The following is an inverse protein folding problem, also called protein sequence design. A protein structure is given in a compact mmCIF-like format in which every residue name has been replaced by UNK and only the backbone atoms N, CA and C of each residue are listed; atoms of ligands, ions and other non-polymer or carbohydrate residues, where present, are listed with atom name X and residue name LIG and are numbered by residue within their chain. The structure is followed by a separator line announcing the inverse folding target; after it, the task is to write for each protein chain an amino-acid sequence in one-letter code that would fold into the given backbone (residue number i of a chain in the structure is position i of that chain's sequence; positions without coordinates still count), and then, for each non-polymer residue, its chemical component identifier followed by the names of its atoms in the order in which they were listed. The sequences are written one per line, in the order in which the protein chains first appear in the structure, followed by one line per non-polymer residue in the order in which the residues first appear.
data_IF_280371796471
#
_entry.id   IF_280371796471
#
_cell.length_a   1.000
_cell.length_b   1.000
_cell.length_c   1.000
_cell.angle_alpha   90.00
_cell.angle_beta   90.00
_cell.angle_gamma   90.00
#
_symmetry.space_group_name_H-M   'P 1'
#
loop_
_entity.id
_entity.type
_entity.pdbx_description
1 polymer ?
#
# COMPACT_ATOMS: atom_id res chain seq x y z
N UNK A 1 47.76 -25.28 41.77
CA UNK A 1 46.49 -24.39 40.98
C UNK A 1 46.87 -23.97 39.57
N UNK A 2 46.12 -25.08 38.48
CA UNK A 2 45.99 -24.75 37.30
C UNK A 2 44.94 -24.17 37.41
N UNK A 3 44.49 -22.92 36.54
CA UNK A 3 44.11 -22.22 35.76
C UNK A 3 42.77 -22.70 35.49
N UNK A 4 41.99 -22.75 35.97
CA UNK A 4 40.31 -22.75 35.40
C UNK A 4 39.33 -21.31 35.19
N UNK A 5 40.12 -20.35 33.92
CA UNK A 5 39.71 -19.03 33.92
C UNK A 5 39.91 -19.18 32.27
N UNK A 6 39.15 -19.18 31.61
CA UNK A 6 39.40 -18.93 30.16
C UNK A 6 37.98 -19.32 28.84
N UNK A 7 37.56 -20.60 29.67
CA UNK A 7 35.80 -20.66 28.78
C UNK A 7 34.99 -20.05 28.66
N UNK A 8 35.00 -19.24 29.47
CA UNK A 8 33.46 -18.26 29.96
C UNK A 8 33.63 -17.23 29.37
N UNK A 9 34.65 -16.89 28.66
CA UNK A 9 34.92 -15.15 27.87
C UNK A 9 34.44 -15.97 26.51
N UNK A 10 35.12 -16.76 26.37
CA UNK A 10 34.93 -17.27 24.80
C UNK A 10 33.24 -17.58 24.73
N UNK A 11 32.35 -17.94 25.27
CA UNK A 11 31.08 -18.29 25.44
C UNK A 11 30.75 -16.80 24.84
N UNK A 12 30.56 -16.21 25.88
CA UNK A 12 29.86 -14.61 25.70
C UNK A 12 30.64 -13.76 24.93
N UNK A 13 31.93 -13.72 24.00
CA UNK A 13 31.85 -13.56 22.69
C UNK A 13 31.16 -13.52 21.69
N UNK A 14 30.63 -15.46 21.88
CA UNK A 14 30.19 -15.65 20.36
C UNK A 14 28.44 -15.62 20.91
N UNK A 15 28.37 -14.81 22.06
CA UNK A 15 26.65 -14.56 22.09
C UNK A 15 26.49 -12.84 21.07
N UNK A 16 27.19 -12.22 21.19
CA UNK A 16 27.20 -11.16 20.49
C UNK A 16 27.51 -11.06 18.88
N UNK A 17 27.37 -12.42 18.34
CA UNK A 17 27.59 -12.27 16.96
C UNK A 17 26.19 -13.15 16.24
N UNK A 18 25.21 -12.11 16.84
CA UNK A 18 23.96 -12.25 16.26
C UNK A 18 24.23 -11.46 14.95
N UNK A 19 24.42 -12.57 13.29
CA UNK A 19 23.74 -11.80 12.33
C UNK A 19 22.88 -11.26 12.40
N UNK A 20 22.79 -9.53 12.40
CA UNK A 20 21.48 -8.89 12.37
C UNK A 20 21.03 -9.06 11.16
N UNK A 21 19.74 -9.47 11.26
CA UNK A 21 19.09 -9.57 10.24
C UNK A 21 18.94 -8.06 9.54
N UNK A 22 19.26 -8.10 8.41
CA UNK A 22 18.59 -7.06 7.58
C UNK A 22 17.70 -6.80 6.52
N UNK A 23 16.89 -5.72 6.39
CA UNK A 23 15.55 -5.80 6.39
C UNK A 23 15.13 -5.11 4.85
N UNK A 24 14.44 -5.53 4.13
CA UNK A 24 13.98 -4.45 3.00
C UNK A 24 13.60 -3.41 3.60
N UNK A 25 14.02 -2.21 3.11
CA UNK A 25 13.94 -0.73 3.29
C UNK A 25 13.79 0.60 2.37
N UNK A 26 13.27 1.39 3.01
CA UNK A 26 13.98 2.86 1.72
C UNK A 26 14.83 3.63 2.46
N UNK A 27 15.79 3.76 2.06
CA UNK A 27 17.25 4.57 2.18
C UNK A 27 17.38 5.85 1.60
N UNK A 28 17.64 6.76 2.42
CA UNK A 28 18.17 8.15 1.98
C UNK A 28 19.79 8.31 1.95
N UNK A 29 20.26 9.12 1.20
CA UNK A 29 21.90 9.37 1.67
C UNK A 29 22.35 10.44 2.15
N UNK A 30 21.99 11.11 1.85
CA UNK A 30 22.16 12.65 2.06
C UNK A 30 22.82 13.06 3.30
N UNK A 31 22.56 12.69 4.66
CA UNK A 31 22.76 12.34 5.82
C UNK A 31 24.11 11.76 5.80
N UNK A 32 23.64 10.46 5.45
CA UNK A 32 24.75 8.95 5.55
C UNK A 32 26.21 9.69 5.15
N UNK A 33 26.35 10.47 3.93
CA UNK A 33 27.90 10.44 3.43
C UNK A 33 27.70 12.13 3.35
N UNK A 34 27.12 12.66 4.59
CA UNK A 34 27.33 14.75 4.28
C UNK A 34 29.06 14.76 4.75
N UNK A 35 29.67 13.84 5.53
CA UNK A 35 31.11 14.15 5.27
C UNK A 35 31.90 13.84 4.44
N UNK A 36 31.33 13.48 3.31
CA UNK A 36 32.57 12.85 2.05
C UNK A 36 32.43 13.87 1.63
N UNK A 37 34.27 14.50 1.31
CA UNK A 37 34.60 15.36 0.19
C UNK A 37 35.58 14.29 -0.70
N UNK A 38 34.96 14.97 -2.06
CA UNK A 38 35.55 15.11 -3.50
C UNK A 38 36.54 16.03 -3.76
N UNK A 39 37.66 15.55 -4.68
CA UNK A 39 38.88 16.90 -4.41
C UNK A 39 38.87 16.85 -6.34
N UNK A 40 38.11 17.70 -6.63
CA UNK A 40 38.43 17.87 -8.45
C UNK A 40 39.62 17.75 -8.98
N UNK A 41 40.43 16.49 -9.42
CA UNK A 41 41.70 16.71 -10.22
C UNK A 41 41.49 16.76 -11.66
N UNK A 42 42.77 16.57 -11.75
CA UNK A 42 42.36 17.15 -13.87
C UNK A 42 41.82 15.56 -14.51
N UNK A 43 42.54 14.50 -13.78
CA UNK A 43 42.38 13.22 -14.42
C UNK A 43 40.62 12.83 -13.84
N UNK A 44 40.07 13.88 -13.29
CA UNK A 44 38.74 13.09 -12.83
C UNK A 44 38.37 11.36 -12.38
N UNK A 45 38.91 11.19 -11.27
CA UNK A 45 38.97 9.51 -10.59
C UNK A 45 37.98 9.08 -9.77
N UNK A 46 37.61 8.05 -10.08
CA UNK A 46 36.48 7.78 -9.34
C UNK A 46 37.19 7.88 -7.67
N UNK A 47 36.09 7.93 -6.98
CA UNK A 47 36.49 8.04 -5.53
C UNK A 47 35.09 7.40 -4.51
N UNK A 48 35.96 5.91 -3.75
CA UNK A 48 34.76 5.62 -2.98
C UNK A 48 34.61 5.90 -1.18
N UNK A 49 33.87 5.98 -0.85
CA UNK A 49 33.18 6.85 0.71
C UNK A 49 32.69 5.29 1.46
N UNK A 50 33.11 5.19 2.28
CA UNK A 50 32.39 4.08 3.20
C UNK A 50 32.44 5.22 4.48
N UNK A 51 30.81 4.92 5.07
CA UNK A 51 30.39 5.90 6.07
C UNK A 51 30.69 5.28 7.55
N UNK A 52 30.98 5.49 8.64
CA UNK A 52 31.16 4.68 10.05
C UNK A 52 30.04 4.04 10.64
N UNK A 53 28.83 5.05 9.99
CA UNK A 53 27.79 5.07 10.19
C UNK A 53 26.83 4.10 9.63
N UNK A 54 26.02 2.79 10.39
CA UNK A 54 25.24 1.76 9.32
C UNK A 54 23.53 2.26 9.41
N UNK A 55 23.07 2.33 8.00
CA UNK A 55 21.50 3.08 7.99
C UNK A 55 20.39 1.78 7.94
N UNK A 56 20.07 1.76 8.67
CA UNK A 56 19.38 0.47 9.32
C UNK A 56 19.57 -0.62 9.40
N UNK A 57 21.18 -1.00 9.97
CA UNK A 57 22.09 -1.69 10.62
C UNK A 57 22.75 -2.33 9.01
N UNK A 58 22.32 -1.54 7.57
CA UNK A 58 23.30 -1.66 6.50
C UNK A 58 24.61 -0.84 6.33
N UNK A 59 25.51 -1.22 6.14
CA UNK A 59 27.22 -0.34 5.76
C UNK A 59 26.86 -0.42 4.13
N UNK A 60 26.52 0.91 3.82
CA UNK A 60 26.50 1.00 2.42
C UNK A 60 27.86 2.17 2.16
N UNK A 61 28.19 1.88 0.63
CA UNK A 61 29.42 2.53 0.24
C UNK A 61 29.20 3.56 -0.81
N UNK A 62 29.64 4.32 -1.22
CA UNK A 62 29.50 5.70 -2.50
C UNK A 62 30.48 5.56 -2.97
N UNK A 63 30.59 5.42 -4.51
CA UNK A 63 31.50 5.78 -5.40
C UNK A 63 30.97 6.60 -6.27
N UNK A 64 31.85 8.25 -6.48
CA UNK A 64 31.73 8.96 -7.41
C UNK A 64 32.61 9.64 -8.18
N UNK A 65 32.37 9.93 -9.43
CA UNK A 65 33.45 10.93 -9.54
C UNK A 65 33.75 11.91 -9.87
N UNK A 66 33.01 12.61 -9.60
CA UNK A 66 32.12 14.10 -9.30
C UNK A 66 32.33 14.57 -7.83
N UNK A 67 32.04 16.10 -7.91
CA UNK A 67 32.40 16.80 -6.31
C UNK A 67 30.64 16.66 -5.75
N UNK A 68 30.77 16.25 -4.38
CA UNK A 68 29.67 15.88 -3.99
C UNK A 68 29.23 17.30 -3.54
N UNK A 69 28.04 17.86 -3.75
CA UNK A 69 27.63 19.14 -3.34
C UNK A 69 26.94 18.70 -2.00
N UNK A 70 26.81 19.74 -1.02
CA UNK A 70 26.97 19.67 0.55
C UNK A 70 24.92 20.19 0.73
N UNK A 71 24.43 20.03 -0.51
CA UNK A 71 23.72 21.39 -0.70
C UNK A 71 22.86 22.24 0.11
N UNK A 72 22.72 23.63 -0.15
CA UNK A 72 21.86 24.65 0.72
C UNK A 72 20.66 24.65 -0.01
N UNK A 73 20.35 23.49 -0.65
CA UNK A 73 18.65 23.16 -0.81
C UNK A 73 17.93 22.65 -0.09
N UNK A 74 16.54 22.59 0.04
CA UNK A 74 15.68 21.71 0.77
C UNK A 74 15.78 20.37 0.36
N UNK A 75 16.15 19.34 -0.75
CA UNK A 75 16.30 18.74 -1.36
C UNK A 75 17.11 17.68 -0.59
N UNK A 76 16.61 16.19 -0.47
CA UNK A 76 17.16 15.48 0.47
C UNK A 76 17.71 14.31 -0.79
N UNK A 77 18.11 14.67 -1.15
CA UNK A 77 19.49 13.63 -2.36
C UNK A 77 21.18 13.80 -2.44
N UNK A 78 21.47 12.38 -2.89
CA UNK A 78 22.80 12.79 -3.21
C UNK A 78 22.71 13.79 -4.40
N UNK A 79 23.63 14.35 -4.25
CA UNK A 79 23.60 15.93 -5.71
C UNK A 79 25.16 15.41 -5.71
N UNK A 80 25.78 14.88 -7.55
CA UNK A 80 27.20 14.95 -7.48
C UNK A 80 26.71 15.50 -8.97
N UNK A 81 28.23 16.47 -8.80
CA UNK A 81 28.47 17.07 -10.07
C UNK A 81 28.14 18.60 -9.86
N UNK A 82 28.62 19.74 -10.69
CA UNK A 82 27.85 20.77 -10.96
C UNK A 82 28.03 20.91 -12.39
N UNK A 83 27.40 22.15 -12.60
CA UNK A 83 27.73 23.36 -14.07
C UNK A 83 28.76 22.70 -14.38
N UNK A 84 30.55 23.55 -14.26
CA UNK A 84 31.05 23.15 -14.75
C UNK A 84 32.21 22.01 -13.97
N UNK A 85 31.60 21.05 -13.25
CA UNK A 85 32.32 20.49 -12.27
C UNK A 85 31.53 19.04 -12.84
N UNK A 86 31.58 17.77 -13.90
CA UNK A 86 31.31 16.96 -14.84
C UNK A 86 31.20 15.85 -14.15
N UNK A 87 30.04 15.40 -13.84
CA UNK A 87 30.05 13.72 -12.80
C UNK A 87 29.47 12.37 -14.04
N UNK A 88 30.02 11.50 -14.14
CA UNK A 88 29.56 10.43 -14.71
C UNK A 88 28.59 9.48 -13.96
N UNK A 89 28.96 9.51 -12.61
CA UNK A 89 28.97 8.20 -11.72
C UNK A 89 28.06 8.86 -10.43
N UNK A 90 27.26 8.21 -10.02
CA UNK A 90 26.94 7.63 -8.60
C UNK A 90 26.92 6.15 -8.49
N UNK A 91 27.48 5.21 -7.90
CA UNK A 91 27.69 4.09 -7.32
C UNK A 91 26.92 3.75 -5.90
N UNK A 92 25.83 2.97 -5.60
CA UNK A 92 25.87 2.59 -4.73
C UNK A 92 25.67 1.20 -4.17
N UNK A 93 26.63 0.62 -2.97
CA UNK A 93 26.86 -0.75 -2.52
C UNK A 93 26.41 -1.17 -1.42
N UNK A 94 26.23 -1.62 -0.71
CA UNK A 94 26.08 -2.29 0.73
C UNK A 94 26.86 -3.74 0.82
N UNK A 95 27.55 -3.69 1.77
CA UNK A 95 28.35 -4.73 2.19
C UNK A 95 27.97 -5.91 3.43
N UNK A 96 26.64 -5.70 3.53
CA UNK A 96 25.57 -6.14 4.45
C UNK A 96 24.48 -6.60 3.15
N UNK A 97 23.91 -8.16 3.64
CA UNK A 97 23.13 -8.59 2.36
C UNK A 97 21.46 -8.12 3.13
N UNK A 98 20.75 -8.18 2.09
CA UNK A 98 19.47 -7.85 2.29
C UNK A 98 18.72 -9.05 2.31
N UNK A 99 17.84 -9.72 2.88
CA UNK A 99 16.96 -10.49 3.41
C UNK A 99 15.97 -9.69 2.64
N UNK A 100 15.09 -11.72 2.12
CA UNK A 100 13.27 -10.97 1.31
C UNK A 100 13.30 -9.65 0.29
N UNK A 101 14.00 -9.82 -0.37
CA UNK A 101 14.07 -8.59 -1.43
C UNK A 101 13.01 -8.93 -2.85
N UNK A 102 11.93 -8.69 -2.72
CA UNK A 102 11.15 -8.80 -4.40
C UNK A 102 11.56 -7.79 -5.39
N UNK A 103 11.40 -6.44 -5.15
CA UNK A 103 11.93 -5.96 -5.94
C UNK A 103 12.82 -4.47 -5.31
N UNK A 104 13.29 -3.81 -6.28
CA UNK A 104 14.30 -2.50 -5.80
C UNK A 104 13.54 -1.28 -6.86
N UNK A 105 13.52 -0.08 -6.00
CA UNK A 105 12.96 1.10 -6.64
C UNK A 105 13.93 1.63 -6.17
N UNK A 106 14.37 2.95 -7.37
CA UNK A 106 15.41 3.77 -7.50
C UNK A 106 15.06 4.88 -7.95
N UNK A 107 14.76 5.98 -7.34
CA UNK A 107 14.39 6.93 -7.82
C UNK A 107 15.87 8.14 -7.61
N UNK A 108 16.01 8.78 -9.48
CA UNK A 108 17.23 9.56 -9.91
C UNK A 108 16.33 10.79 -10.61
N UNK A 109 17.27 12.03 -10.79
CA UNK A 109 17.29 12.68 -11.82
C UNK A 109 18.37 13.17 -12.42
N UNK A 110 18.37 13.96 -13.46
CA UNK A 110 19.32 14.82 -14.20
C UNK A 110 19.52 16.16 -14.43
N UNK A 111 20.51 16.61 -14.56
CA UNK A 111 20.32 18.30 -15.10
C UNK A 111 19.68 18.75 -16.20
N UNK A 112 19.21 19.19 -16.31
CA UNK A 112 18.46 19.62 -17.70
C UNK A 112 19.30 19.70 -18.73
N UNK A 113 20.54 20.18 -18.98
CA UNK A 113 21.35 19.95 -20.01
C UNK A 113 22.02 18.94 -20.36
N UNK A 114 21.62 17.54 -19.63
CA UNK A 114 21.85 16.50 -19.55
C UNK A 114 21.13 15.66 -21.36
N UNK A 115 21.11 14.51 -21.87
CA UNK A 115 20.53 13.46 -22.74
C UNK A 115 20.17 12.50 -22.06
N UNK A 116 21.08 11.76 -21.88
CA UNK A 116 20.60 10.45 -21.10
C UNK A 116 21.31 9.69 -20.31
N UNK A 117 20.87 8.56 -19.24
CA UNK A 117 21.47 8.12 -17.94
C UNK A 117 20.93 6.90 -18.08
N UNK A 118 21.53 5.59 -17.73
CA UNK A 118 21.36 4.33 -17.24
C UNK A 118 21.16 4.62 -16.19
N UNK A 119 20.42 3.52 -15.14
CA UNK A 119 20.08 3.05 -14.10
C UNK A 119 20.51 1.41 -14.04
N UNK A 120 21.30 0.81 -13.37
CA UNK A 120 21.04 -0.68 -13.05
C UNK A 120 21.20 -0.75 -11.93
N UNK A 121 20.84 -1.85 -11.20
CA UNK A 121 20.75 -2.70 -10.55
C UNK A 121 21.00 -4.43 -10.79
N UNK A 122 22.17 -4.44 -9.37
CA UNK A 122 22.50 -5.69 -8.85
C UNK A 122 22.52 -6.06 -8.18
N UNK A 123 22.05 -7.29 -7.88
CA UNK A 123 21.75 -7.94 -6.61
C UNK A 123 22.54 -9.05 -6.68
N UNK A 124 23.31 -9.40 -5.79
CA UNK A 124 24.03 -10.83 -5.81
C UNK A 124 24.34 -11.20 -4.54
N UNK A 125 24.64 -12.79 -4.36
CA UNK A 125 24.62 -13.58 -3.75
C UNK A 125 26.31 -13.69 -3.34
N UNK A 126 26.27 -14.85 -1.75
CA UNK A 126 27.40 -15.11 -1.34
C UNK A 126 28.23 -15.58 -1.84
N UNK A 127 29.07 -14.90 -2.30
CA UNK A 127 30.42 -15.35 -3.30
C UNK A 127 29.93 -15.35 -4.38
N UNK A 128 29.39 -13.87 -4.78
CA UNK A 128 29.29 -13.11 -6.35
C UNK A 128 28.99 -14.40 -7.45
N UNK A 129 28.35 -15.55 -7.31
CA UNK A 129 28.56 -16.17 -8.12
C UNK A 129 27.02 -16.45 -9.22
N UNK A 130 26.24 -15.30 -8.45
CA UNK A 130 25.01 -15.45 -9.57
C UNK A 130 24.64 -13.88 -8.73
N UNK A 131 24.39 -13.15 -10.19
CA UNK A 131 23.65 -11.74 -9.82
C UNK A 131 22.77 -11.33 -11.20
N UNK A 132 21.92 -10.77 -10.66
CA UNK A 132 20.69 -10.30 -11.19
C UNK A 132 20.99 -8.66 -11.67
N UNK A 133 21.32 -8.77 -12.76
CA UNK A 133 21.34 -7.30 -13.84
C UNK A 133 20.25 -6.40 -14.27
N UNK A 134 19.57 -5.48 -13.97
CA UNK A 134 18.61 -5.01 -14.67
C UNK A 134 18.79 -3.24 -14.58
N UNK A 135 18.86 -3.04 -16.04
CA UNK A 135 18.95 -1.75 -16.98
C UNK A 135 17.96 -0.49 -17.20
N UNK A 136 17.73 0.54 -16.69
CA UNK A 136 16.76 1.15 -17.47
C UNK A 136 17.44 2.22 -17.73
N UNK A 137 17.21 3.05 -19.51
CA UNK A 137 17.87 4.01 -20.03
C UNK A 137 16.87 5.37 -19.97
N UNK A 138 16.93 5.99 -19.42
CA UNK A 138 15.94 7.07 -19.42
C UNK A 138 16.53 8.46 -20.28
N UNK A 139 15.49 9.04 -21.00
CA UNK A 139 15.40 9.74 -22.21
C UNK A 139 15.19 11.33 -21.23
N UNK A 140 15.69 12.31 -22.10
CA UNK A 140 15.96 13.97 -21.37
C UNK A 140 14.04 14.38 -21.99
N UNK A 141 13.85 13.75 -22.60
CA UNK A 141 12.02 14.08 -23.56
C UNK A 141 11.31 13.26 -22.23
N UNK A 142 11.61 12.45 -21.08
CA UNK A 142 10.42 11.86 -20.36
C UNK A 142 10.68 12.34 -18.70
N UNK A 143 11.12 13.86 -18.56
CA UNK A 143 11.82 14.15 -17.23
C UNK A 143 10.81 13.97 -15.76
N UNK A 144 9.62 13.54 -16.10
CA UNK A 144 8.37 13.00 -15.42
C UNK A 144 8.51 12.07 -14.23
N UNK A 145 9.48 11.00 -15.14
CA UNK A 145 9.33 9.54 -14.94
C UNK A 145 11.00 9.36 -14.04
N UNK A 146 11.16 9.85 -13.00
CA UNK A 146 12.13 9.62 -11.80
C UNK A 146 12.05 8.39 -11.45
N UNK A 147 11.45 7.02 -11.10
CA UNK A 147 11.51 6.32 -10.58
C UNK A 147 11.50 4.78 -11.39
N UNK A 148 12.65 4.45 -11.27
CA UNK A 148 12.77 3.03 -11.94
C UNK A 148 12.61 1.76 -10.77
N UNK A 149 11.92 1.06 -11.24
CA UNK A 149 11.91 -0.27 -10.63
C UNK A 149 12.03 -1.88 -11.14
N UNK A 150 12.50 -2.22 -10.38
CA UNK A 150 13.58 -3.36 -10.79
C UNK A 150 12.52 -4.87 -10.15
N UNK A 151 11.96 -5.62 -10.69
CA UNK A 151 10.96 -6.79 -9.87
C UNK A 151 12.43 -7.89 -10.36
N UNK A 152 12.29 -8.76 -9.08
CA UNK A 152 13.39 -9.78 -8.75
C UNK A 152 12.51 -10.97 -9.07
N UNK A 153 13.09 -11.58 -10.51
CA UNK A 153 12.15 -13.29 -10.82
C UNK A 153 12.20 -14.38 -10.38
N UNK A 154 11.37 -14.95 -9.90
CA UNK A 154 12.05 -16.16 -9.28
C UNK A 154 12.74 -17.23 -10.31
N UNK A 155 13.82 -17.40 -9.51
CA UNK A 155 14.78 -18.54 -9.87
C UNK A 155 16.11 -18.70 -9.44
N UNK A 156 16.86 -17.60 -8.70
CA UNK A 156 18.28 -17.62 -7.90
C UNK A 156 18.76 -17.00 -6.40
N UNK A 157 17.86 -15.76 -6.68
CA UNK A 157 18.71 -14.83 -5.23
C UNK A 157 17.32 -14.00 -5.39
N UNK A 158 16.68 -13.92 -3.55
CA UNK A 158 15.63 -13.26 -3.47
C UNK A 158 16.83 -12.17 -1.84
N UNK A 159 17.38 -12.84 -1.42
CA UNK A 159 18.76 -12.08 -0.48
C UNK A 159 20.29 -11.92 -0.87
N UNK A 160 20.83 -10.97 -0.68
CA UNK A 160 22.17 -10.53 -1.08
C UNK A 160 22.99 -9.10 -0.74
N UNK A 161 23.82 -8.97 -1.35
CA UNK A 161 24.38 -7.67 -1.67
C UNK A 161 23.91 -6.79 -2.71
N UNK A 162 23.28 -5.29 -2.71
CA UNK A 162 22.75 -4.96 -3.09
C UNK A 162 23.75 -3.75 -3.68
N UNK A 163 23.94 -3.73 -5.46
CA UNK A 163 24.67 -2.72 -5.98
C UNK A 163 24.07 -1.49 -6.62
N UNK A 164 23.54 -0.63 -6.65
CA UNK A 164 22.95 0.60 -7.67
C UNK A 164 23.60 1.35 -8.42
N UNK A 165 24.07 1.86 -9.53
CA UNK A 165 24.87 2.99 -10.62
C UNK A 165 23.60 3.56 -11.19
N UNK A 166 24.13 4.74 -11.04
CA UNK A 166 23.20 5.71 -11.83
C UNK A 166 24.76 6.30 -12.50
N UNK A 167 24.64 6.22 -13.77
CA UNK A 167 25.38 6.36 -15.17
C UNK A 167 24.96 7.30 -16.16
N UNK A 168 25.59 8.24 -16.25
CA UNK A 168 25.58 9.31 -17.41
C UNK A 168 26.24 9.05 -18.59
N UNK A 169 25.97 9.65 -19.71
CA UNK A 169 27.16 9.76 -20.86
C UNK A 169 28.37 10.35 -20.44
N UNK A 170 29.49 9.78 -21.17
CA UNK A 170 30.64 10.35 -20.88
C UNK A 170 30.92 12.05 -20.13
N UNK A 171 31.21 12.38 -19.38
CA UNK A 171 31.53 13.56 -18.88
C UNK A 171 30.50 14.63 -19.67
N UNK A 172 29.74 14.60 -19.33
CA UNK A 172 28.39 15.61 -20.24
C UNK A 172 28.73 16.38 -18.33
N UNK A 173 28.34 17.81 -19.04
CA UNK A 173 28.19 18.70 -17.63
C UNK A 173 26.69 18.87 -16.87
N UNK A 174 26.74 19.05 -15.60
CA UNK A 174 25.55 19.44 -14.85
C UNK A 174 25.73 17.97 -14.29
N UNK A 175 24.64 18.21 -12.94
CA UNK A 175 24.53 17.04 -11.99
C UNK A 175 23.79 16.03 -12.23
N UNK A 176 24.00 14.79 -11.04
CA UNK A 176 23.47 13.29 -11.14
C UNK A 176 22.67 13.75 -9.81
N UNK A 177 21.34 13.33 -10.01
CA UNK A 177 20.76 13.49 -8.45
C UNK A 177 20.18 11.46 -8.14
N UNK A 178 20.29 11.05 -7.10
CA UNK A 178 20.06 10.07 -6.26
C UNK A 178 19.10 10.46 -4.99
N UNK A 179 17.61 10.46 -5.00
CA UNK A 179 16.56 10.72 -4.22
C UNK A 179 17.14 9.53 -3.07
N UNK A 180 16.33 8.37 -3.41
CA UNK A 180 16.41 7.46 -2.47
C UNK A 180 16.48 6.00 -3.25
N UNK A 181 16.86 4.75 -2.42
CA UNK A 181 16.81 3.27 -2.78
C UNK A 181 16.07 2.72 -2.01
N UNK A 182 14.80 2.28 -2.48
CA UNK A 182 14.09 1.35 -1.62
C UNK A 182 14.04 -0.11 -2.04
N UNK A 183 14.42 -1.23 -1.23
CA UNK A 183 14.11 -2.55 -1.12
C UNK A 183 12.88 -2.84 -0.72
N UNK A 184 12.10 -3.59 -0.94
CA UNK A 184 10.70 -3.92 -0.89
C UNK A 184 10.36 -5.43 -1.19
N UNK A 185 9.74 -5.56 -0.05
CA UNK A 185 9.61 -7.07 -0.15
C UNK A 185 7.72 -7.45 -0.48
N UNK A 186 6.98 -8.11 -0.95
CA UNK A 186 5.55 -8.30 -1.43
C UNK A 186 5.45 -8.77 -0.12
N UNK A 187 3.98 -8.22 0.03
CA UNK A 187 2.84 -8.63 1.18
C UNK A 187 1.80 -9.10 0.45
N UNK A 188 1.63 -10.55 -0.10
CA UNK A 188 0.60 -10.90 -0.93
C UNK A 188 -0.95 -11.23 -0.11
N UNK A 189 -2.05 -10.75 -0.45
CA UNK A 189 -2.85 -11.26 -0.09
C UNK A 189 -4.12 -12.43 -0.14
N UNK A 190 -2.99 -12.99 -0.64
CA UNK A 190 -3.19 -14.47 -0.95
C UNK A 190 -2.79 -15.87 -0.41
N UNK A 191 -2.02 -15.26 0.07
CA UNK A 191 -0.84 -16.33 1.56
C UNK A 191 -1.14 -15.61 2.44
N UNK A 192 -1.10 -16.62 3.61
CA UNK A 192 -1.26 -16.78 4.83
C UNK A 192 0.29 -15.24 5.19
N UNK A 193 -0.12 -14.53 6.69
CA UNK A 193 0.66 -13.83 6.86
C UNK A 193 1.76 -13.74 7.22
N UNK A 194 1.85 -15.59 8.03
CA UNK A 194 2.92 -16.30 8.90
C UNK A 194 3.59 -16.74 7.77
N UNK A 195 3.70 -17.16 6.73
CA UNK A 195 4.02 -17.82 5.43
C UNK A 195 4.84 -16.19 4.54
N UNK A 196 5.02 -15.19 5.31
CA UNK A 196 5.50 -14.24 4.31
C UNK A 196 6.93 -13.87 5.12
N UNK A 197 7.36 -12.98 4.38
CA UNK A 197 8.27 -11.93 4.70
C UNK A 197 7.94 -10.90 5.94
N UNK A 198 7.66 -10.94 7.32
CA UNK A 198 7.23 -10.33 8.48
C UNK A 198 8.27 -11.03 9.61
N UNK A 199 8.64 -9.94 10.29
CA UNK A 199 9.00 -10.32 11.68
C UNK A 199 8.92 -8.92 12.36
N UNK A 200 8.38 -9.52 14.00
CA UNK A 200 7.49 -8.50 14.91
C UNK A 200 8.92 -7.45 15.25
N UNK A 201 8.52 -6.28 15.61
CA UNK A 201 8.77 -4.87 15.57
C UNK A 201 10.67 -4.52 14.56
N UNK A 202 10.12 -5.16 13.61
CA UNK A 202 11.06 -5.02 11.99
C UNK A 202 10.67 -4.08 11.06
N UNK A 203 11.49 -3.14 10.89
CA UNK A 203 11.05 -1.68 9.81
C UNK A 203 11.38 -2.70 8.34
N UNK A 204 10.13 -2.58 7.34
CA UNK A 204 9.95 -2.77 6.14
C UNK A 204 8.96 -2.40 5.32
N UNK A 205 9.73 -2.25 4.11
CA UNK A 205 9.11 -1.39 3.17
C UNK A 205 8.18 -2.27 2.17
N UNK A 206 6.84 -2.66 2.40
CA UNK A 206 5.96 -3.43 2.09
C UNK A 206 5.02 -3.15 0.63
N UNK A 207 5.49 -3.79 -0.58
CA UNK A 207 4.29 -3.82 -1.46
C UNK A 207 2.79 -4.86 -0.94
N UNK A 208 1.92 -4.10 -1.11
CA UNK A 208 0.93 -4.81 -0.74
C UNK A 208 0.29 -5.43 -1.96
N UNK A 209 -0.16 -6.94 -2.39
CA UNK A 209 0.25 -7.00 -4.26
C UNK A 209 -1.75 -7.27 -3.49
N UNK A 210 -2.43 -5.56 -3.97
CA UNK A 210 -3.55 -5.38 -4.20
C UNK A 210 -4.28 -4.08 -5.38
N UNK A 211 -5.54 -4.39 -6.15
CA UNK A 211 -6.14 -3.25 -6.49
C UNK A 211 -6.98 -2.34 -6.11
N UNK A 212 -6.67 -1.47 -5.93
CA UNK A 212 -7.97 -0.57 -4.65
C UNK A 212 -8.94 0.54 -5.84
N UNK A 213 -10.26 0.29 -5.91
CA UNK A 213 -10.27 0.75 -6.90
C UNK A 213 -11.20 2.52 -6.33
N UNK A 214 -10.93 3.18 -7.34
CA UNK A 214 -11.58 4.66 -7.34
C UNK A 214 -12.64 4.92 -7.28
N UNK A 215 -13.54 3.82 -7.98
CA UNK A 215 -15.22 4.39 -7.88
C UNK A 215 -15.85 3.71 -7.07
N UNK A 216 -15.69 3.40 -5.83
CA UNK A 216 -16.23 2.58 -4.60
C UNK A 216 -15.31 1.92 -3.66
N UNK A 217 -16.01 1.97 -2.48
CA UNK A 217 -14.95 1.75 -1.29
C UNK A 217 -14.67 0.43 -1.38
N UNK A 218 -13.55 0.32 -0.74
CA UNK A 218 -12.57 -0.78 -0.69
C UNK A 218 -12.49 -1.33 0.77
N UNK A 219 -12.54 -2.38 1.44
CA UNK A 219 -12.32 -2.99 2.87
C UNK A 219 -10.70 -3.11 3.09
N UNK A 220 -9.93 -2.53 4.02
CA UNK A 220 -8.20 -2.30 4.48
C UNK A 220 -8.12 -2.71 5.91
N UNK A 221 -7.44 -4.23 5.95
CA UNK A 221 -6.91 -3.93 7.11
C UNK A 221 -5.55 -4.37 7.29
N UNK A 222 -4.52 -3.69 8.04
CA UNK A 222 -2.98 -4.10 7.92
C UNK A 222 -2.53 -4.52 9.02
N UNK A 223 -1.38 -5.49 9.18
CA UNK A 223 -0.30 -5.55 10.56
C UNK A 223 0.59 -4.69 10.89
N UNK A 224 0.38 -3.29 10.34
CA UNK A 224 1.16 -2.30 10.66
C UNK A 224 0.27 -0.99 10.65
N UNK A 225 0.76 -0.28 11.75
CA UNK A 225 0.64 1.17 11.26
C UNK A 225 0.62 2.29 9.96
N UNK A 226 -0.09 3.07 9.40
CA UNK A 226 0.20 3.73 8.07
C UNK A 226 -0.05 5.28 9.16
N UNK A 227 0.98 6.26 8.75
CA UNK A 227 0.73 7.71 9.35
C UNK A 227 0.33 8.03 7.75
N UNK A 228 -0.18 9.45 7.74
CA UNK A 228 -1.07 10.51 6.62
C UNK A 228 0.02 10.44 5.72
N UNK A 229 1.56 10.82 5.97
CA UNK A 229 2.51 10.69 4.50
C UNK A 229 2.18 9.34 3.91
N UNK A 230 2.61 8.36 4.41
CA UNK A 230 2.59 7.20 3.94
C UNK A 230 1.67 6.55 3.13
N UNK A 231 0.28 7.03 3.84
CA UNK A 231 -1.04 7.00 3.34
C UNK A 231 -0.77 7.72 1.76
N UNK A 232 -0.63 8.92 1.86
CA UNK A 232 -1.12 9.76 0.53
C UNK A 232 0.27 9.40 -0.40
N UNK A 233 1.38 8.56 0.14
CA UNK A 233 2.30 8.32 -0.97
C UNK A 233 1.78 6.93 -1.40
N UNK A 234 1.74 6.02 -0.80
CA UNK A 234 0.86 4.80 -1.07
C UNK A 234 -0.46 4.73 -1.81
N UNK A 235 -1.59 6.07 -1.89
CA UNK A 235 -2.73 5.69 -2.49
C UNK A 235 -2.94 6.92 -3.00
N UNK A 236 -2.15 7.96 -3.15
CA UNK A 236 -2.15 9.28 -4.08
C UNK A 236 -3.14 10.63 -3.06
N UNK A 237 -2.74 11.55 -2.95
CA UNK A 237 -3.19 12.60 -2.82
C UNK A 237 -4.76 12.48 -2.60
N UNK A 238 -5.48 12.81 -1.49
CA UNK A 238 -7.22 12.47 -1.59
C UNK A 238 -7.98 10.96 -1.11
N UNK A 239 -7.19 10.93 -0.81
CA UNK A 239 -7.39 9.04 -0.45
C UNK A 239 -8.53 9.33 0.77
N UNK A 240 -9.64 9.13 0.67
CA UNK A 240 -10.81 8.57 1.74
C UNK A 240 -10.58 7.24 2.52
N UNK A 241 -11.04 7.90 4.12
CA UNK A 241 -10.36 6.99 4.76
C UNK A 241 -11.83 6.76 5.88
N UNK A 242 -12.53 5.41 6.07
CA UNK A 242 -13.93 5.44 7.10
C UNK A 242 -13.21 4.53 8.51
N UNK A 243 -13.92 5.21 9.59
CA UNK A 243 -14.05 3.55 10.66
C UNK A 243 -15.13 4.03 10.44
N UNK A 244 -15.68 2.22 11.52
CA UNK A 244 -16.64 1.83 11.74
C UNK A 244 -17.27 2.84 12.99
N UNK A 245 -18.10 3.44 12.63
CA UNK A 245 -18.44 4.44 14.26
C UNK A 245 -19.34 3.97 15.04
N UNK A 246 -19.41 2.23 15.01
CA UNK A 246 -20.42 1.50 16.16
C UNK A 246 -21.76 1.38 16.00
N UNK A 247 -22.34 2.54 14.91
CA UNK A 247 -23.99 2.46 15.09
C UNK A 247 -24.41 2.01 13.82
N UNK A 248 -25.82 1.40 14.15
CA UNK A 248 -26.24 0.61 12.33
C UNK A 248 -27.96 1.07 13.06
N UNK A 249 -28.20 2.04 11.63
CA UNK A 249 -29.45 2.53 12.01
C UNK A 249 -30.53 1.80 10.35
N UNK A 250 -31.52 0.77 10.85
CA UNK A 250 -32.11 0.10 9.42
C UNK A 250 -31.47 -0.83 8.87
N UNK A 251 -30.61 -1.91 9.47
CA UNK A 251 -29.06 -2.30 8.25
C UNK A 251 -28.47 -1.66 8.49
N UNK A 252 -27.98 -0.65 7.94
CA UNK A 252 -27.00 0.13 7.36
C UNK A 252 -26.19 0.55 8.85
N UNK A 253 -25.09 0.13 8.60
CA UNK A 253 -23.66 0.15 9.28
C UNK A 253 -23.18 1.75 9.01
N UNK A 254 -22.63 2.91 9.99
CA UNK A 254 -22.50 4.22 9.90
C UNK A 254 -20.75 4.03 9.87
N UNK A 255 -19.72 4.90 9.20
CA UNK A 255 -19.02 5.35 8.78
C UNK A 255 -18.51 6.27 9.01
N UNK A 256 -17.79 7.15 9.91
CA UNK A 256 -16.83 8.49 10.04
C UNK A 256 -15.66 8.11 9.32
N UNK A 257 -15.18 9.85 9.00
CA UNK A 257 -14.13 10.12 8.65
C UNK A 257 -13.17 9.78 9.82
N UNK A 258 -11.85 9.07 9.24
CA UNK A 258 -10.48 8.69 10.07
C UNK A 258 -9.85 10.50 10.10
N UNK A 259 -9.69 10.95 11.06
CA UNK A 259 -8.68 11.73 11.49
C UNK A 259 -7.40 11.35 12.32
N UNK A 260 -6.36 11.27 11.57
CA UNK A 260 -5.08 11.48 12.28
C UNK A 260 -4.57 11.44 13.55
N UNK A 261 -4.13 10.71 14.34
CA UNK A 261 -3.86 10.55 15.85
C UNK A 261 -2.87 12.02 16.07
N UNK A 262 -3.22 12.56 16.80
CA UNK A 262 -2.74 13.86 17.59
C UNK A 262 -0.66 13.51 17.78
N UNK A 263 -0.99 12.23 18.35
CA UNK A 263 0.68 12.00 19.10
C UNK A 263 1.87 11.33 17.95
N UNK A 264 0.88 11.05 16.50
CA UNK A 264 1.95 10.10 15.71
C UNK A 264 1.62 10.34 14.38
N UNK A 265 0.39 10.99 14.07
CA UNK A 265 0.02 11.22 12.80
C UNK A 265 -0.48 9.54 11.98
N UNK A 266 -0.67 8.85 12.76
CA UNK A 266 -1.26 7.36 12.52
C UNK A 266 -2.76 7.69 11.71
N UNK A 267 -3.03 6.93 10.89
CA UNK A 267 -4.39 7.27 10.20
C UNK A 267 -4.85 5.66 9.93
N UNK A 268 -3.78 4.65 10.07
CA UNK A 268 -4.55 3.45 9.76
C UNK A 268 -3.97 3.12 11.12
N UNK A 269 -4.28 2.05 11.73
CA UNK A 269 -4.06 1.39 13.09
C UNK A 269 -3.84 0.09 12.75
N UNK A 270 -2.92 -0.80 13.36
CA UNK A 270 -2.62 -1.89 12.73
C UNK A 270 -3.57 -2.98 13.43
N UNK A 271 -4.22 -4.17 12.50
CA UNK A 271 -4.86 -4.77 12.70
C UNK A 271 -6.91 -4.06 13.03
N UNK A 272 -6.52 -2.72 12.96
CA UNK A 272 -8.17 -2.04 13.27
C UNK A 272 -8.68 -2.04 11.26
N UNK A 273 -9.59 -2.70 10.96
CA UNK A 273 -10.51 -2.62 9.67
C UNK A 273 -10.62 -0.98 9.56
N UNK A 274 -10.97 -0.94 8.43
CA UNK A 274 -11.24 0.46 7.62
C UNK A 274 -12.18 0.28 6.37
N UNK A 275 -12.66 1.83 6.00
CA UNK A 275 -13.18 1.75 4.52
C UNK A 275 -11.99 2.71 3.85
N UNK A 276 -11.68 2.75 2.41
CA UNK A 276 -10.49 2.68 2.08
C UNK A 276 -11.18 3.31 0.05
N UNK A 277 -10.90 4.26 0.01
CA UNK A 277 -11.14 4.91 -1.21
C UNK A 277 -10.33 6.00 -1.91
N UNK A 278 -9.52 5.70 -2.84
CA UNK A 278 -8.49 6.80 -3.36
C UNK A 278 -8.95 7.25 -4.20
N UNK A 279 -8.31 8.16 -4.50
CA UNK A 279 -8.90 9.23 -5.67
C UNK A 279 -9.03 8.48 -6.94
N UNK A 280 -8.13 7.79 -7.42
CA UNK A 280 -7.52 7.53 -8.94
C UNK A 280 -7.17 5.84 -8.49
N UNK A 281 -7.48 4.66 -9.34
CA UNK A 281 -7.48 3.46 -9.05
C UNK A 281 -5.43 3.16 -8.86
N UNK A 282 -5.39 2.38 -7.63
CA UNK A 282 -4.28 2.29 -7.31
C UNK A 282 -3.71 0.66 -7.10
N UNK A 283 -2.72 0.27 -8.04
CA UNK A 283 -2.26 -1.02 -8.17
C UNK A 283 -1.00 -1.16 -7.36
N UNK A 284 -1.00 -2.40 -6.42
CA UNK A 284 0.28 -2.58 -5.76
C UNK A 284 0.85 -1.57 -4.41
N UNK A 285 0.26 -0.92 -3.86
CA UNK A 285 0.71 0.40 -3.03
C UNK A 285 2.02 0.01 -1.94
N UNK A 286 3.00 0.73 -2.16
CA UNK A 286 4.04 0.43 -1.45
C UNK A 286 3.80 1.58 -0.38
N UNK A 287 4.13 0.70 1.29
CA UNK A 287 3.67 1.31 2.25
C UNK A 287 5.38 1.21 2.82
N UNK A 288 6.27 2.41 2.75
CA UNK A 288 7.62 2.63 2.99
C UNK A 288 7.84 2.55 4.39
N UNK A 289 9.09 1.41 4.73
CA UNK A 289 9.44 1.88 6.41
C UNK A 289 8.40 1.78 6.98
N UNK A 290 7.40 0.81 7.42
CA UNK A 290 6.45 0.68 8.38
C UNK A 290 6.83 -0.50 9.12
N UNK A 291 6.25 -0.20 10.00
CA UNK A 291 7.22 -1.47 11.55
C UNK A 291 5.62 -2.73 11.68
N UNK A 292 6.38 -4.05 10.81
CA UNK A 292 5.13 -4.81 11.40
C UNK A 292 5.03 -4.97 13.10
N UNK A 293 3.26 -5.21 13.43
CA UNK A 293 3.09 -5.09 14.87
C UNK A 293 2.15 -6.46 14.79
N UNK A 294 3.20 -7.14 15.80
CA UNK A 294 2.82 -8.60 16.40
C UNK A 294 1.47 -8.38 16.96
N UNK A 295 0.07 -7.92 16.08
CA UNK A 295 -1.34 -8.02 16.45
C UNK A 295 -2.20 -8.92 16.21
N UNK A 296 -3.37 -8.98 16.52
CA UNK A 296 -4.13 -9.96 15.82
C UNK A 296 -5.04 -8.93 14.89
N UNK A 297 -5.52 -9.38 13.99
CA UNK A 297 -6.91 -8.88 13.07
C UNK A 297 -8.13 -8.55 14.00
N UNK A 298 -8.98 -7.23 14.12
CA UNK A 298 -9.87 -6.60 15.13
C UNK A 298 -11.01 -7.12 14.30
N UNK A 299 -12.02 -7.59 15.49
CA UNK A 299 -13.47 -6.95 15.08
C UNK A 299 -13.85 -5.99 16.02
N UNK A 300 -14.56 -4.90 15.40
CA UNK A 300 -15.12 -3.84 15.60
C UNK A 300 -16.62 -4.07 15.77
N UNK A 301 -17.06 -4.23 17.19
CA UNK A 301 -18.88 -4.27 17.34
C UNK A 301 -19.59 -3.12 17.59
N UNK A 302 -20.62 -3.50 16.69
CA UNK A 302 -21.49 -2.04 17.34
C UNK A 302 -21.99 -2.37 18.96
N UNK A 303 -22.70 -1.50 19.56
CA UNK A 303 -23.09 -1.34 20.63
C UNK A 303 -24.07 -2.93 21.49
N UNK A 304 -24.44 -3.57 20.26
CA UNK A 304 -25.20 -4.01 20.44
C UNK A 304 -24.81 -5.54 20.78
N UNK A 305 -23.59 -5.65 19.70
CA UNK A 305 -22.89 -6.87 19.63
C UNK A 305 -23.35 -7.35 18.32
N UNK A 306 -25.05 -7.24 17.79
CA UNK A 306 -25.48 -7.51 16.61
C UNK A 306 -24.82 -7.74 15.21
N UNK A 307 -23.71 -6.41 14.98
CA UNK A 307 -23.10 -5.91 14.12
C UNK A 307 -21.43 -6.10 14.40
N UNK A 308 -20.68 -6.65 13.25
CA UNK A 308 -19.48 -6.23 13.55
C UNK A 308 -18.77 -6.39 12.26
N UNK A 309 -17.63 -5.05 12.30
CA UNK A 309 -16.77 -5.26 10.96
C UNK A 309 -15.25 -6.14 11.48
N UNK A 310 -14.98 -6.78 10.37
CA UNK A 310 -14.27 -7.79 10.95
C UNK A 310 -12.99 -7.57 10.23
N UNK A 311 -11.63 -7.40 10.72
CA UNK A 311 -10.65 -7.92 9.85
C UNK A 311 -10.19 -8.93 9.56
N UNK A 312 -8.87 -8.83 8.35
CA UNK A 312 -8.50 -9.87 8.37
C UNK A 312 -7.14 -9.79 7.65
N UNK A 313 -6.46 -10.64 8.01
CA UNK A 313 -4.99 -10.75 7.34
C UNK A 313 -4.68 -11.72 6.42
N UNK A 314 -5.22 -12.92 6.85
CA UNK A 314 -5.23 -14.24 5.95
C UNK A 314 -6.72 -14.50 5.39
N UNK A 315 -6.20 -15.02 3.90
CA UNK A 315 -7.63 -15.54 3.26
C UNK A 315 -8.74 -16.22 4.20
N UNK A 316 -9.42 -15.94 4.28
CA UNK A 316 -10.52 -16.84 5.02
C UNK A 316 -12.06 -16.80 4.31
N UNK A 317 -12.41 -18.32 4.67
CA UNK A 317 -13.34 -18.67 4.01
C UNK A 317 -14.98 -18.23 4.78
N UNK A 318 -15.18 -17.49 3.85
CA UNK A 318 -17.18 -16.49 4.64
C UNK A 318 -18.20 -17.79 4.53
N UNK A 319 -19.19 -17.74 5.64
CA UNK A 319 -20.16 -18.55 5.92
C UNK A 319 -21.08 -17.78 4.76
N UNK A 320 -21.71 -18.89 4.17
CA UNK A 320 -22.84 -18.35 3.04
C UNK A 320 -24.26 -18.16 3.52
N UNK A 321 -24.40 -18.69 4.99
CA UNK A 321 -25.50 -18.10 5.59
C UNK A 321 -26.47 -17.12 5.66
N UNK A 322 -25.57 -15.92 5.29
CA UNK A 322 -25.55 -14.43 5.58
C UNK A 322 -25.47 -14.19 6.83
N UNK A 323 -24.98 -14.47 7.59
CA UNK A 323 -24.02 -13.59 8.92
C UNK A 323 -22.55 -13.21 8.33
N UNK A 324 -21.33 -13.93 7.11
CA UNK A 324 -20.95 -12.91 6.76
C UNK A 324 -21.07 -12.44 5.17
N UNK A 325 -21.05 -10.85 5.34
CA UNK A 325 -20.57 -10.14 4.40
C UNK A 325 -19.86 -9.51 3.42
N UNK A 326 -20.02 -9.73 2.24
CA UNK A 326 -18.97 -8.67 1.47
C UNK A 326 -19.45 -7.27 1.14
N UNK A 327 -18.69 -6.57 1.07
CA UNK A 327 -19.11 -5.41 0.52
C UNK A 327 -18.90 -5.30 -0.96
N UNK A 328 -20.03 -4.69 -1.82
CA UNK A 328 -20.40 -4.36 -3.38
C UNK A 328 -20.13 -2.94 -3.56
N UNK A 329 -19.66 -2.80 -4.70
CA UNK A 329 -19.28 -1.26 -5.35
C UNK A 329 -20.43 -0.24 -5.20
N UNK A 330 -21.70 -0.91 -5.30
CA UNK A 330 -22.91 0.05 -4.78
C UNK A 330 -22.65 0.56 -3.36
N UNK A 331 -22.05 -0.41 -2.65
CA UNK A 331 -22.37 -0.20 -0.89
C UNK A 331 -22.93 -0.62 -0.14
N UNK A 332 -23.81 -1.55 -0.78
CA UNK A 332 -24.99 -3.10 -0.04
C UNK A 332 -23.69 -3.91 -0.02
N UNK A 333 -24.26 -4.60 1.27
CA UNK A 333 -24.05 -5.61 1.53
C UNK A 333 -24.31 -7.01 1.20
N UNK A 334 -23.07 -8.03 0.45
CA UNK A 334 -24.18 -9.86 -0.01
C UNK A 334 -23.67 -10.77 0.46
N UNK A 335 -23.92 -11.82 0.59
CA UNK A 335 -23.23 -12.86 1.30
C UNK A 335 -22.54 -13.63 0.08
N UNK A 336 -21.94 -14.53 0.17
CA UNK A 336 -21.38 -15.25 -0.69
C UNK A 336 -22.38 -15.89 -1.43
N UNK A 337 -22.00 -16.31 -2.81
CA UNK A 337 -23.34 -16.86 -3.78
C UNK A 337 -23.20 -18.34 -3.56
N UNK A 338 -21.82 -18.85 -3.13
CA UNK A 338 -21.74 -20.13 -2.90
C UNK A 338 -20.77 -20.49 -1.97
N UNK A 339 -20.35 -21.79 -1.72
CA UNK A 339 -18.94 -22.41 -1.15
C UNK A 339 -17.81 -21.87 -1.51
N UNK A 340 -17.54 -22.09 -2.94
CA UNK A 340 -16.18 -21.89 -4.00
C UNK A 340 -16.29 -20.56 -4.26
N UNK A 341 -17.52 -19.54 -3.85
CA UNK A 341 -16.87 -17.70 -3.86
C UNK A 341 -16.90 -17.52 -2.57
N UNK A 342 -16.79 -18.25 -1.59
CA UNK A 342 -16.93 -17.26 -0.13
C UNK A 342 -15.36 -17.60 0.15
N UNK A 343 -14.35 -17.33 -0.26
CA UNK A 343 -12.90 -16.90 -0.10
C UNK A 343 -13.01 -15.96 -0.37
N UNK A 344 -12.37 -15.10 0.87
CA UNK A 344 -11.49 -13.74 0.34
C UNK A 344 -10.54 -13.33 1.05
N UNK A 345 -9.43 -12.56 0.22
CA UNK A 345 -8.06 -12.16 0.07
C UNK A 345 -7.95 -11.83 1.32
N UNK A 346 -6.67 -12.07 1.87
CA UNK A 346 -5.92 -11.68 3.31
C UNK A 346 -5.97 -9.59 3.07
N UNK A 347 -5.61 -9.28 4.19
CA UNK A 347 -5.68 -7.83 4.39
C UNK A 347 -6.71 -6.84 3.89
N UNK A 348 -7.81 -7.33 4.32
CA UNK A 348 -9.22 -6.89 4.05
C UNK A 348 -9.91 -7.10 5.57
N UNK A 349 -11.64 -6.32 5.08
CA UNK A 349 -12.17 -7.05 5.90
C UNK A 349 -13.77 -7.34 5.82
N UNK A 350 -14.49 -7.90 6.29
CA UNK A 350 -16.08 -8.25 6.05
C UNK A 350 -17.20 -7.88 7.26
N UNK A 351 -17.97 -7.98 6.82
CA UNK A 351 -19.49 -7.64 7.65
C UNK A 351 -19.79 -8.65 8.48
N UNK A 352 -20.20 -8.93 9.34
CA UNK A 352 -20.54 -9.92 10.18
C UNK A 352 -22.05 -9.48 10.97
N UNK A 353 -23.07 -10.45 10.94
CA UNK A 353 -24.39 -10.67 11.54
C UNK A 353 -24.46 -11.77 12.60
N UNK A 354 -24.54 -11.27 13.74
CA UNK A 354 -24.07 -12.24 14.77
C UNK A 354 -25.50 -13.08 15.19
N UNK A 355 -26.32 -12.21 15.03
CA UNK A 355 -28.07 -12.68 15.33
C UNK A 355 -29.20 -12.14 13.55
N UNK A 356 -29.18 -12.96 13.07
CA UNK A 356 -30.54 -12.52 12.34
C UNK A 356 -31.81 -12.36 12.85
N UNK A 357 -31.98 -11.28 13.14
CA UNK A 357 -34.02 -10.83 13.91
C UNK A 357 -34.95 -10.68 12.98
N UNK A 358 -34.91 -11.42 11.94
CA UNK A 358 -36.25 -11.70 10.89
C UNK A 358 -36.73 -13.17 10.88
N UNK A 359 -38.44 -13.38 11.47
CA UNK A 359 -39.29 -14.12 11.13
C UNK A 359 -39.91 -14.08 9.90
N UNK A 360 -39.65 -13.12 9.06
CA UNK A 360 -39.79 -12.18 8.01
C UNK A 360 -39.73 -13.10 6.87
N UNK A 361 -39.83 -13.17 5.70
CA UNK A 361 -39.95 -13.57 4.19
C UNK A 361 -39.62 -12.79 3.21
N UNK A 362 -38.94 -11.65 3.89
CA UNK A 362 -38.50 -10.57 2.69
C UNK A 362 -36.82 -10.57 3.10
N UNK A 363 -36.06 -10.74 2.09
CA UNK A 363 -34.95 -10.60 2.00
C UNK A 363 -34.39 -9.13 2.25
N UNK A 364 -33.54 -9.25 3.70
CA UNK A 364 -33.33 -8.32 4.84
C UNK A 364 -31.83 -7.87 3.80
N UNK A 365 -32.03 -6.21 3.43
CA UNK A 365 -30.57 -5.83 2.46
C UNK A 365 -30.03 -5.01 3.52
N UNK A 366 -28.76 -4.96 3.96
CA UNK A 366 -27.76 -4.37 4.86
C UNK A 366 -26.45 -3.63 3.38
N UNK A 367 -26.61 -2.33 4.39
CA UNK A 367 -25.75 -1.35 3.54
C UNK A 367 -24.46 -0.32 4.52
N UNK A 368 -23.88 0.23 3.96
CA UNK A 368 -22.85 1.30 4.53
C UNK A 368 -23.27 2.53 3.96
N UNK A 369 -23.16 3.50 5.35
CA UNK A 369 -23.40 5.03 4.80
C UNK A 369 -21.94 5.62 5.50
N UNK A 370 -20.96 6.56 4.81
CA UNK A 370 -20.05 6.57 5.01
C UNK A 370 -19.99 8.48 5.60
N UNK A 371 -20.75 8.93 6.12
CA UNK A 371 -20.88 10.17 6.89
C UNK A 371 -20.53 11.42 5.90
N UNK A 372 -21.23 11.48 4.48
CA UNK A 372 -20.93 12.52 3.59
C UNK A 372 -21.14 12.23 2.11
N UNK A 373 -20.87 10.82 1.84
CA UNK A 373 -21.41 9.87 0.58
C UNK A 373 -22.82 9.46 0.63
N UNK A 374 -23.77 9.96 0.60
CA UNK A 374 -25.00 8.81 0.61
C UNK A 374 -24.95 7.91 -0.28
N UNK A 375 -24.57 6.79 0.15
CA UNK A 375 -24.77 5.60 -0.46
C UNK A 375 -26.64 5.49 -0.06
N UNK A 376 -27.17 5.82 -1.28
CA UNK A 376 -28.35 5.85 -1.21
C UNK A 376 -29.28 4.36 -1.12
N UNK A 377 -29.10 3.12 -0.21
CA UNK A 377 -29.95 2.27 0.30
C UNK A 377 -30.94 2.72 0.74
N UNK A 378 -31.72 2.93 -0.86
CA UNK A 378 -32.75 2.32 -0.73
C UNK A 378 -33.84 2.45 -1.86
N UNK A 379 -34.27 1.74 -2.73
CA UNK A 379 -35.35 1.57 -4.21
C UNK A 379 -34.12 1.96 -5.47
N UNK A 380 -33.94 0.28 -5.71
CA UNK A 380 -33.82 -0.07 -6.91
C UNK A 380 -35.30 0.25 -7.89
N UNK A 381 -35.55 1.33 -8.34
CA UNK A 381 -36.46 1.80 -9.24
C UNK A 381 -36.71 0.00 -10.31
N UNK A 382 -37.73 -0.83 -10.04
CA UNK A 382 -37.50 -1.72 -10.54
C UNK A 382 -38.71 -0.54 -11.87
N UNK A 383 -37.83 -0.87 -13.08
CA UNK A 383 -38.60 -0.16 -14.26
C UNK A 383 -39.37 -1.27 -14.35
N UNK A 384 -40.87 -0.99 -14.33
CA UNK A 384 -41.66 -2.15 -14.90
C UNK A 384 -41.54 -1.89 -16.83
N UNK A 385 -40.78 -2.81 -17.74
CA UNK A 385 -41.11 -3.16 -18.79
C UNK A 385 -42.29 -2.44 -19.39
N UNK A 386 -42.31 -1.75 -20.85
CA UNK A 386 -43.41 -1.06 -21.24
C UNK A 386 -44.34 -1.86 -21.83
N UNK A 387 -45.18 -2.51 -20.90
CA UNK A 387 -46.27 -3.31 -21.11
C UNK A 387 -47.64 -2.99 -20.77
N UNK A 388 -48.65 -2.44 -21.52
CA UNK A 388 -49.74 -1.87 -20.59
C UNK A 388 -50.54 -2.33 -19.58
N UNK A 389 -49.76 -2.20 -18.52
CA UNK A 389 -50.32 -2.43 -16.95
C UNK A 389 -51.55 -1.71 -16.60
N UNK A 390 -52.47 -2.30 -16.07
CA UNK A 390 -54.23 -1.71 -16.42
C UNK A 390 -53.65 -1.16 -14.45
N UNK A 391 -54.70 0.00 -13.91
CA UNK A 391 -54.39 1.06 -13.27
C UNK A 391 -55.42 0.90 -12.19
N UNK A 392 -55.82 1.21 -10.79
CA UNK A 392 -56.73 1.40 -10.22
C UNK A 392 -56.50 2.16 -9.11
N UNK A 393 -57.77 2.65 -8.82
CA UNK A 393 -57.64 3.65 -7.87
C UNK A 393 -57.44 2.93 -6.32
N UNK A 394 -57.81 4.13 -5.21
CA UNK A 394 -57.78 3.78 -3.79
C UNK A 394 -58.88 2.52 -3.22
N UNK A 395 -59.39 2.59 -4.12
CA UNK A 395 -60.24 1.37 -3.64
C UNK A 395 -60.61 0.04 -4.24
N UNK A 396 -59.41 0.04 -4.94
CA UNK A 396 -58.86 -1.37 -6.34
C UNK A 396 -59.89 -1.58 -7.03
N UNK A 397 -60.26 -0.76 -7.95
CA UNK A 397 -61.13 -0.35 -9.18
C UNK A 397 -60.18 -0.31 -10.08
N UNK A 398 -60.45 -1.22 -11.50
CA UNK A 398 -59.86 -0.84 -12.35
C UNK A 398 -60.51 0.32 -13.11
N UNK A 399 -59.62 1.16 -13.73
CA UNK A 399 -59.44 2.00 -14.32
C UNK A 399 -59.11 2.07 -15.54
N UNK A 400 -58.52 1.36 -16.14
CA UNK A 400 -58.24 1.47 -17.67
C UNK A 400 -56.83 1.14 -17.30
N UNK A 401 -55.96 1.64 -18.55
CA UNK A 401 -54.68 1.14 -18.97
C UNK A 401 -53.53 2.50 -19.45
N UNK A 402 -54.59 3.77 -19.39
CA UNK A 402 -54.05 5.03 -20.01
C UNK A 402 -54.39 6.09 -18.58
N UNK A 403 -53.16 6.41 -17.94
CA UNK A 403 -53.39 7.61 -16.63
C UNK A 403 -53.81 9.01 -17.64
N UNK A 404 -53.72 9.28 -18.92
CA UNK A 404 -53.76 10.35 -19.03
C UNK A 404 -55.17 11.19 -19.54
N UNK A 405 -55.87 9.98 -19.32
CA UNK A 405 -57.23 10.09 -19.60
C UNK A 405 -58.48 10.26 -17.89
N UNK A 406 -57.61 9.69 -16.85
CA UNK A 406 -58.09 9.77 -15.43
C UNK A 406 -58.28 11.02 -15.07
N UNK A 407 -58.51 11.79 -14.15
CA UNK A 407 -58.93 12.59 -12.99
C UNK A 407 -57.96 12.90 -12.25
N UNK A 408 -57.20 14.01 -12.12
CA UNK A 408 -56.02 14.49 -11.37
C UNK A 408 -56.70 13.22 -9.79
N UNK A 409 -55.88 12.98 -9.47
CA UNK A 409 -55.68 12.01 -7.98
C UNK A 409 -54.76 11.17 -7.71
N UNK A 410 -54.88 9.71 -6.70
CA UNK A 410 -54.01 8.58 -6.74
C UNK A 410 -54.65 7.30 -7.10
N UNK A 411 -53.32 6.46 -7.83
CA UNK A 411 -53.72 5.65 -8.11
C UNK A 411 -52.69 4.64 -7.88
N UNK A 412 -52.97 3.37 -8.37
CA UNK A 412 -52.54 2.11 -8.33
C UNK A 412 -52.05 1.74 -9.67
N UNK A 413 -50.61 1.47 -10.47
CA UNK A 413 -50.21 0.68 -11.56
C UNK A 413 -49.49 0.01 -11.34
N UNK A 414 -48.68 -1.58 -11.82
CA UNK A 414 -47.81 -1.99 -11.58
C UNK A 414 -47.38 -2.20 -10.08
N UNK A 415 -48.91 -2.18 -9.16
CA UNK A 415 -48.41 -2.37 -7.46
C UNK A 415 -47.84 -1.27 -7.04
N UNK A 416 -47.90 -0.27 -7.67
CA UNK A 416 -46.97 1.13 -6.95
C UNK A 416 -48.27 1.92 -7.11
N UNK A 417 -48.34 3.33 -6.34
CA UNK A 417 -48.71 4.42 -5.93
C UNK A 417 -48.63 5.44 -6.70
N UNK A 418 -49.30 5.69 -7.90
CA UNK A 418 -48.62 7.18 -8.81
C UNK A 418 -50.09 8.22 -8.79
N UNK A 419 -49.29 9.22 -8.79
CA UNK A 419 -49.90 10.85 -8.49
C UNK A 419 -50.17 11.21 -9.93
N UNK A 420 -51.80 11.28 -10.17
CA UNK A 420 -51.67 12.30 -11.19
C UNK A 420 -52.14 13.70 -10.72
N UNK A 421 -51.50 14.88 -11.80
CA UNK A 421 -51.33 16.71 -10.98
C UNK A 421 -52.33 16.37 -12.40
#
# INVERSE_FOLDING_TARGET
MKTYINSWLLCLMLLFLGTVETHAQRFYFKQLFNSAKYKYGKKQTQKTFTPTVKLYNHQWELTVDGVLVKSSRNTDCLHVGKDKEKSQLIRLETKTQFTDVDLVRVCTDIAIKRRDYKVSMTLGSDNDNYSDTRNLTKDKDNLNNNLSIFYITEGNINSGTLKVEMKGEKYEEGALYLFFIEVASVLSDQQKLQTQHIKSGKTYSYQVQRTFASDHWNTICLPFDVSKEALTEAMGKNCALREFNKKVDNNVLKFKNVVANFENDTVIQAGVPYLIKPKDKVENPIFSNVVYEDVKPQEVQDETGQYAFVGTFDPVKLSVDGTNLFLLANGNLAKPRSKELSEMYGMRAYFKINEQNSTSAKQITYAIDCDSETVTGIQSPVYPSTNSQHIYNLQGVDVGTDIHHLPAGVYVMGGKKIIKR
#
